data_IF_494070877365
#
_entry.id   IF_494070877365
#
_cell.length_a   1.000
_cell.length_b   1.000
_cell.length_c   1.000
_cell.angle_alpha   90.00
_cell.angle_beta   90.00
_cell.angle_gamma   90.00
#
_symmetry.space_group_name_H-M   'P 1'
#
loop_
_entity.id
_entity.type
_entity.pdbx_description
1 polymer ?
#
# COMPACT_ATOMS: atom_id res chain seq x y z
N UNK A 1 1.49 1.72 0.70
CA UNK A 1 2.34 2.00 2.00
C UNK A 1 1.67 3.00 2.59
N UNK A 2 0.88 3.94 1.86
CA UNK A 2 0.88 5.26 1.96
C UNK A 2 -0.37 5.36 3.32
N UNK A 3 -1.36 4.28 3.09
CA UNK A 3 -2.81 4.81 3.91
C UNK A 3 -2.78 3.68 5.15
N UNK A 4 -1.94 2.78 5.62
CA UNK A 4 -1.20 2.72 6.66
C UNK A 4 -0.56 3.66 7.49
N UNK A 5 0.31 4.57 6.99
CA UNK A 5 0.81 5.49 7.80
C UNK A 5 -0.13 6.60 7.73
N UNK A 6 -1.63 6.46 7.14
CA UNK A 6 -2.47 7.34 6.81
C UNK A 6 -3.64 6.89 7.99
N UNK A 7 -3.56 5.72 8.15
CA UNK A 7 -4.42 5.06 9.04
C UNK A 7 -4.06 5.62 10.94
N UNK A 8 -2.86 5.11 10.60
CA UNK A 8 -1.97 5.64 12.03
C UNK A 8 -1.92 6.85 12.66
N UNK A 9 -2.14 7.52 11.36
CA UNK A 9 -1.48 8.93 11.77
C UNK A 9 -3.16 9.99 12.48
N UNK A 10 -3.88 8.93 11.43
CA UNK A 10 -5.38 9.58 11.50
C UNK A 10 -5.88 9.06 13.01
N UNK A 11 -5.64 7.75 13.38
CA UNK A 11 -6.02 7.32 14.89
C UNK A 11 -4.78 8.01 16.15
N UNK A 12 -3.86 8.61 15.53
CA UNK A 12 -2.67 9.30 16.17
C UNK A 12 -3.28 10.97 16.60
N UNK A 13 -3.94 11.35 15.44
CA UNK A 13 -4.54 12.56 15.35
C UNK A 13 -5.57 13.06 16.07
N UNK A 14 -6.53 11.64 16.21
CA UNK A 14 -7.82 11.11 16.73
C UNK A 14 -7.42 11.53 18.59
N UNK A 15 -6.54 10.43 18.73
CA UNK A 15 -5.79 10.70 19.94
C UNK A 15 -5.60 11.42 20.21
N UNK A 16 -4.79 12.57 19.81
CA UNK A 16 -3.33 13.38 20.41
C UNK A 16 -5.11 15.20 20.08
N UNK A 17 -5.60 15.03 19.51
CA UNK A 17 -7.21 16.09 19.62
C UNK A 17 -7.69 15.58 20.63
N UNK A 18 -8.14 14.52 21.04
CA UNK A 18 -8.71 14.28 21.99
C UNK A 18 -8.41 14.68 23.37
N UNK A 19 -6.55 14.40 23.56
CA UNK A 19 -5.96 14.77 24.51
C UNK A 19 -5.56 16.22 24.91
N UNK A 20 -4.95 16.90 23.63
CA UNK A 20 -5.10 18.42 23.68
C UNK A 20 -6.39 19.15 23.55
N UNK A 21 -7.44 18.87 23.64
CA UNK A 21 -8.64 19.47 23.93
C UNK A 21 -8.79 19.44 25.57
N UNK A 22 -8.42 18.21 26.26
CA UNK A 22 -8.72 18.58 27.73
C UNK A 22 -7.69 19.46 28.40
N UNK A 23 -7.06 20.33 27.70
CA UNK A 23 -5.82 20.91 28.29
C UNK A 23 -5.67 22.37 28.19
N UNK A 24 -6.32 23.25 27.16
CA UNK A 24 -6.05 24.48 26.81
C UNK A 24 -7.44 25.36 26.83
N UNK A 25 -7.37 26.76 27.74
CA UNK A 25 -8.47 27.09 27.87
C UNK A 25 -9.33 28.00 26.28
N UNK A 26 -8.82 27.85 25.71
CA UNK A 26 -8.95 28.38 24.08
C UNK A 26 -9.02 28.00 23.34
N UNK A 27 -9.49 26.63 22.71
CA UNK A 27 -9.51 25.64 21.79
C UNK A 27 -9.51 26.04 20.24
N UNK A 28 -10.00 27.15 20.31
CA UNK A 28 -10.81 27.51 18.87
C UNK A 28 -9.19 28.05 17.80
N UNK A 29 -8.42 28.97 18.49
CA UNK A 29 -7.10 29.48 18.11
C UNK A 29 -6.20 28.39 18.00
N UNK A 30 -5.89 27.27 18.67
CA UNK A 30 -4.84 26.77 18.57
C UNK A 30 -5.21 25.37 17.53
N UNK A 31 -6.54 25.05 17.00
CA UNK A 31 -7.00 24.81 16.20
C UNK A 31 -6.87 25.20 14.67
N UNK A 32 -6.81 26.37 14.58
CA UNK A 32 -7.20 27.15 13.08
C UNK A 32 -5.51 26.88 12.61
N UNK A 33 -4.60 27.31 13.61
CA UNK A 33 -2.99 27.44 13.17
C UNK A 33 -2.49 26.02 13.48
N UNK A 34 -2.52 25.14 14.13
CA UNK A 34 -2.73 23.69 13.56
C UNK A 34 -3.38 23.09 12.46
N UNK A 35 -4.55 23.59 11.81
CA UNK A 35 -5.15 22.67 10.59
C UNK A 35 -4.19 23.35 9.72
N UNK A 36 -3.77 24.89 9.37
CA UNK A 36 -3.61 25.60 8.57
C UNK A 36 -1.91 24.71 8.52
N UNK A 37 -1.33 24.90 9.39
CA UNK A 37 0.14 24.37 8.74
C UNK A 37 0.10 22.82 8.66
N UNK A 38 -0.84 22.09 8.83
CA UNK A 38 -0.42 20.33 8.53
C UNK A 38 -1.65 20.33 6.94
N UNK A 39 -2.44 21.34 6.64
CA UNK A 39 -2.81 21.02 4.91
C UNK A 39 -1.77 22.19 4.23
N UNK A 40 -1.39 22.71 4.93
CA UNK A 40 0.05 23.18 3.95
C UNK A 40 1.03 22.19 3.73
N UNK A 41 1.61 21.37 4.41
CA UNK A 41 2.26 19.85 4.78
C UNK A 41 1.52 19.40 3.23
N UNK A 42 0.32 18.83 3.66
CA UNK A 42 -0.27 17.83 2.70
C UNK A 42 -0.29 18.49 1.19
N UNK A 43 -0.75 19.81 0.82
CA UNK A 43 -0.75 20.34 -0.63
C UNK A 43 1.08 19.96 -1.17
N UNK A 44 2.03 20.01 -0.76
CA UNK A 44 3.38 20.01 -0.76
C UNK A 44 3.80 18.44 -0.97
N UNK A 45 2.65 17.58 -0.83
CA UNK A 45 3.20 15.47 -0.91
C UNK A 45 2.71 15.76 -2.57
N UNK A 46 3.81 15.66 -3.57
CA UNK A 46 2.89 15.54 -5.06
C UNK A 46 2.46 14.73 -5.15
N UNK A 47 0.72 14.85 -4.83
CA UNK A 47 0.18 13.73 -5.21
C UNK A 47 -0.80 14.28 -6.29
N UNK A 48 -0.37 13.44 -8.01
CA UNK A 48 -1.04 14.09 -8.86
C UNK A 48 -2.55 13.99 -8.65
N UNK A 49 -3.42 14.34 -7.95
CA UNK A 49 -4.98 15.38 -7.93
C UNK A 49 -5.24 16.15 -9.46
N UNK A 50 -5.96 15.44 -10.09
CA UNK A 50 -6.65 15.94 -11.59
C UNK A 50 -7.80 17.35 -10.44
N UNK A 51 -8.10 16.94 -9.46
CA UNK A 51 -8.76 17.67 -9.13
C UNK A 51 -8.40 18.95 -8.55
N UNK A 52 -8.70 20.27 -8.63
CA UNK A 52 -8.10 21.55 -8.40
C UNK A 52 -8.54 21.48 -6.59
N UNK A 53 -7.37 21.73 -6.08
CA UNK A 53 -7.38 21.91 -4.50
C UNK A 53 -8.36 22.50 -3.95
N UNK A 54 -7.99 23.93 -4.48
CA UNK A 54 -9.12 24.82 -4.09
C UNK A 54 -10.73 24.86 -4.28
N UNK A 55 -11.22 24.13 -5.05
CA UNK A 55 -12.29 23.06 -5.30
C UNK A 55 -12.79 22.54 -4.29
N UNK A 56 -12.03 21.58 -4.01
CA UNK A 56 -12.34 20.30 -2.89
C UNK A 56 -12.33 21.36 -1.95
N UNK A 57 -11.48 22.33 -1.48
CA UNK A 57 -11.66 23.35 0.03
C UNK A 57 -13.18 23.92 0.32
N UNK A 58 -13.78 24.61 -1.12
CA UNK A 58 -14.82 24.79 -1.28
C UNK A 58 -16.14 24.17 -0.80
N UNK A 59 -15.97 23.13 -1.39
CA UNK A 59 -16.79 21.75 -1.17
C UNK A 59 -16.86 21.50 0.05
N UNK A 60 -15.65 21.01 1.20
CA UNK A 60 -15.50 20.70 2.42
C UNK A 60 -16.24 21.73 3.26
N UNK A 61 -15.35 23.12 2.99
CA UNK A 61 -16.61 24.11 3.71
C UNK A 61 -17.56 24.26 3.72
N UNK A 62 -18.45 24.07 2.36
CA UNK A 62 -20.17 24.08 2.40
C UNK A 62 -20.60 23.10 3.09
N UNK A 63 -20.11 22.02 3.29
CA UNK A 63 -20.77 20.74 3.54
C UNK A 63 -20.33 21.30 5.33
N UNK A 64 -19.25 21.43 5.40
CA UNK A 64 -18.91 21.74 6.74
C UNK A 64 -20.18 22.55 7.29
N UNK A 65 -20.02 23.65 6.51
CA UNK A 65 -20.99 24.75 6.99
C UNK A 65 -22.35 24.50 7.23
N UNK A 66 -22.91 23.66 6.49
CA UNK A 66 -23.75 22.80 6.44
C UNK A 66 -24.29 22.10 7.43
N UNK A 67 -23.16 21.34 7.95
CA UNK A 67 -23.20 20.19 8.87
C UNK A 67 -23.64 21.14 10.26
N UNK A 68 -22.60 22.52 10.65
CA UNK A 68 -22.43 23.58 11.79
C UNK A 68 -23.97 24.52 11.56
N UNK A 69 -24.28 24.62 10.49
CA UNK A 69 -25.24 25.55 10.27
C UNK A 69 -26.61 25.07 11.67
N UNK A 70 -27.18 24.02 11.21
CA UNK A 70 -27.99 23.18 12.52
C UNK A 70 -28.11 22.82 13.55
N UNK A 71 -26.93 23.44 13.80
CA UNK A 71 -26.54 23.47 15.46
C UNK A 71 -26.88 24.42 16.13
N UNK A 72 -27.93 24.68 17.27
CA UNK A 72 -28.30 25.94 18.15
C UNK A 72 -27.43 26.87 18.66
N UNK A 73 -27.37 28.06 18.37
CA UNK A 73 -25.85 28.69 18.91
C UNK A 73 -26.05 28.76 20.74
N UNK A 74 -25.55 27.29 20.83
CA UNK A 74 -25.53 26.88 22.32
C UNK A 74 -23.77 27.39 23.20
N UNK A 75 -23.69 28.12 23.83
CA UNK A 75 -22.10 28.85 23.89
C UNK A 75 -21.33 27.04 24.17
N UNK A 76 -19.99 27.18 23.40
CA UNK A 76 -19.08 26.46 22.93
C UNK A 76 -18.65 25.87 24.12
N UNK A 77 -18.29 26.93 25.25
CA UNK A 77 -18.02 25.97 26.68
C UNK A 77 -18.65 25.12 27.51
N UNK A 78 -20.22 25.03 26.91
CA UNK A 78 -20.91 24.31 28.24
C UNK A 78 -20.98 22.76 27.28
N UNK A 79 -21.05 22.46 25.68
CA UNK A 79 -20.47 21.12 25.21
C UNK A 79 -19.26 20.50 25.36
N UNK A 80 -18.09 21.33 25.56
CA UNK A 80 -17.01 20.69 25.97
C UNK A 80 -16.69 20.42 26.88
N UNK A 81 -18.02 20.10 28.01
CA UNK A 81 -17.62 19.87 29.11
C UNK A 81 -18.62 18.34 29.26
N UNK A 82 -19.14 18.20 28.79
CA UNK A 82 -20.81 17.13 28.23
C UNK A 82 -20.02 16.29 27.11
N UNK A 83 -19.44 16.62 26.47
CA UNK A 83 -18.33 15.90 26.08
C UNK A 83 -17.15 14.99 26.35
N UNK A 84 -16.56 15.96 27.28
CA UNK A 84 -15.60 15.17 28.19
C UNK A 84 -16.07 14.62 28.69
N UNK A 85 -16.72 14.77 30.00
CA UNK A 85 -17.72 13.48 31.02
C UNK A 85 -18.16 12.42 30.10
N UNK A 86 -18.66 12.54 29.18
CA UNK A 86 -19.25 11.63 28.04
C UNK A 86 -17.76 10.52 27.56
N UNK A 87 -16.92 11.48 27.17
CA UNK A 87 -16.18 10.43 27.08
C UNK A 87 -15.12 9.77 27.93
N UNK A 88 -15.28 10.53 29.30
CA UNK A 88 -14.41 9.69 30.40
C UNK A 88 -15.45 8.58 31.15
N UNK A 89 -16.33 8.58 30.69
CA UNK A 89 -17.03 7.40 31.32
C UNK A 89 -17.42 6.72 29.96
N UNK A 90 -17.04 6.75 28.81
CA UNK A 90 -16.79 5.31 28.24
C UNK A 90 -15.22 5.10 27.93
N UNK A 91 -14.35 5.68 28.14
CA UNK A 91 -13.40 5.50 28.40
C UNK A 91 -12.62 4.03 27.46
N UNK A 92 -13.34 3.29 28.37
CA UNK A 92 -13.13 1.59 28.48
C UNK A 92 -13.36 0.88 26.89
N UNK A 93 -14.86 1.38 27.02
CA UNK A 93 -15.23 0.85 25.70
C UNK A 93 -14.48 1.46 24.25
N UNK A 94 -14.47 2.63 24.20
CA UNK A 94 -13.46 3.13 23.35
C UNK A 94 -12.15 2.76 22.83
N UNK A 95 -11.28 2.45 24.40
CA UNK A 95 -10.39 1.92 24.11
C UNK A 95 -10.25 0.65 23.61
N UNK A 96 -11.30 -0.35 24.26
CA UNK A 96 -11.80 -1.65 23.50
C UNK A 96 -12.05 -2.19 22.00
N UNK A 97 -13.06 -1.36 21.66
CA UNK A 97 -13.62 -0.66 20.77
C UNK A 97 -11.89 -0.73 19.42
N UNK A 98 -11.26 0.25 20.04
CA UNK A 98 -10.16 0.52 18.96
C UNK A 98 -9.16 -0.50 18.90
N UNK A 99 -8.95 -1.15 20.13
CA UNK A 99 -8.25 -2.43 20.02
C UNK A 99 -8.58 -3.53 19.38
N UNK A 100 -9.85 -3.74 19.31
CA UNK A 100 -10.68 -4.94 18.62
C UNK A 100 -10.66 -4.69 17.38
N UNK A 101 -10.80 -3.45 16.76
CA UNK A 101 -10.93 -3.18 15.30
C UNK A 101 -9.61 -3.23 14.70
N UNK A 102 -8.21 -2.72 15.28
CA UNK A 102 -6.95 -2.95 15.08
C UNK A 102 -6.93 -4.60 15.14
N UNK A 103 -7.21 -5.48 16.18
CA UNK A 103 -6.88 -6.11 16.17
C UNK A 103 -7.51 -7.07 14.97
N UNK A 104 -9.06 -7.17 14.73
CA UNK A 104 -9.63 -7.53 13.20
C UNK A 104 -9.01 -7.25 11.77
N UNK A 105 -8.37 -5.93 11.86
CA UNK A 105 -7.08 -5.31 11.05
C UNK A 105 -6.70 -6.27 10.70
N UNK A 106 -5.66 -6.02 11.47
CA UNK A 106 -4.20 -7.09 11.35
C UNK A 106 -4.69 -8.40 11.17
N UNK A 107 -5.82 -9.23 11.84
CA UNK A 107 -6.53 -10.64 11.75
C UNK A 107 -6.29 -10.87 10.19
N UNK A 108 -7.01 -9.82 9.32
CA UNK A 108 -7.51 -9.60 8.05
C UNK A 108 -6.75 -9.62 7.06
N UNK A 109 -5.32 -8.62 7.32
CA UNK A 109 -3.94 -8.27 6.84
C UNK A 109 -3.55 -9.90 6.71
N UNK A 110 -3.54 -10.54 8.03
CA UNK A 110 -2.47 -11.86 7.59
C UNK A 110 -3.41 -13.00 7.47
N UNK A 111 -4.57 -13.33 7.07
CA UNK A 111 -5.17 -14.34 6.51
C UNK A 111 -5.21 -13.85 4.77
N UNK A 112 -5.48 -12.52 4.54
CA UNK A 112 -4.92 -12.37 3.14
C UNK A 112 -3.38 -12.45 2.93
N UNK A 113 -2.86 -12.37 3.57
CA UNK A 113 -1.35 -12.73 3.14
C UNK A 113 -1.06 -13.84 2.85
N UNK A 114 -1.57 -14.65 4.17
CA UNK A 114 -1.52 -15.90 4.21
C UNK A 114 -2.25 -16.91 2.46
N UNK A 115 -3.58 -15.92 1.93
CA UNK A 115 -4.31 -16.44 0.49
C UNK A 115 -3.16 -15.78 -0.96
N UNK A 116 -2.90 -14.87 -0.17
CA UNK A 116 -1.78 -14.39 -1.45
C UNK A 116 -0.53 -15.07 -1.84
N UNK A 117 -0.09 -15.64 -0.53
CA UNK A 117 1.29 -16.50 -0.95
C UNK A 117 1.02 -17.89 -1.06
N UNK A 118 -0.37 -18.39 -1.12
CA UNK A 118 -0.74 -19.50 -1.96
C UNK A 118 -0.97 -19.39 -3.20
N UNK A 119 -1.08 -18.42 -4.10
CA UNK A 119 -1.59 -18.49 -4.99
C UNK A 119 -0.88 -18.85 -6.09
N UNK A 120 -1.05 -19.80 -7.18
CA UNK A 120 -0.36 -20.81 -8.05
C UNK A 120 -0.57 -20.13 -9.47
N UNK A 121 -0.85 -19.24 -9.39
CA UNK A 121 -0.93 -17.92 -10.70
C UNK A 121 -0.14 -17.27 -10.71
N UNK A 122 1.03 -16.82 -9.21
CA UNK A 122 2.34 -16.33 -9.42
C UNK A 122 3.45 -16.31 -10.12
N UNK A 123 4.08 -15.31 -10.74
CA UNK A 123 5.22 -15.29 -11.72
C UNK A 123 6.60 -16.15 -10.74
N UNK A 124 6.43 -16.17 -9.11
CA UNK A 124 7.36 -16.44 -8.27
C UNK A 124 7.29 -17.79 -8.67
N UNK A 125 6.03 -18.30 -9.05
CA UNK A 125 6.20 -20.13 -9.60
C UNK A 125 6.18 -20.40 -10.30
N UNK A 126 6.59 -19.51 -11.56
CA UNK A 126 7.17 -19.72 -12.89
C UNK A 126 8.52 -20.87 -12.70
N UNK A 127 8.44 -21.92 -13.28
CA UNK A 127 9.12 -23.32 -12.96
C UNK A 127 8.83 -23.49 -11.46
N UNK A 128 8.09 -23.90 -10.97
CA UNK A 128 8.34 -24.21 -9.61
C UNK A 128 9.09 -25.29 -9.30
N UNK A 129 8.65 -26.64 -10.14
CA UNK A 129 10.04 -27.75 -9.60
C UNK A 129 11.39 -27.35 -10.13
N UNK A 130 11.86 -26.07 -10.73
CA UNK A 130 13.37 -25.57 -10.46
C UNK A 130 13.90 -25.21 -9.62
N UNK A 131 14.70 -25.45 -8.51
CA UNK A 131 15.22 -24.66 -7.49
C UNK A 131 15.55 -23.34 -7.82
N UNK A 132 15.86 -22.04 -7.35
CA UNK A 132 16.39 -21.03 -7.53
C UNK A 132 17.84 -21.29 -7.75
N UNK A 133 18.89 -22.04 -7.41
CA UNK A 133 19.88 -22.06 -8.04
C UNK A 133 20.55 -22.79 -9.15
N UNK A 134 19.35 -23.85 -9.00
CA UNK A 134 19.41 -24.27 -10.93
C UNK A 134 18.78 -23.59 -11.52
N UNK A 135 18.24 -22.75 -11.04
CA UNK A 135 17.65 -21.58 -12.27
C UNK A 135 18.92 -20.11 -12.75
N UNK A 136 19.46 -20.42 -11.99
CA UNK A 136 20.98 -19.74 -12.13
C UNK A 136 22.10 -20.64 -12.94
N UNK A 137 21.78 -21.43 -12.84
CA UNK A 137 23.07 -22.33 -13.84
C UNK A 137 22.07 -22.09 -15.45
N UNK A 138 21.01 -22.14 -15.73
CA UNK A 138 20.53 -21.99 -17.32
C UNK A 138 21.16 -20.69 -17.29
N UNK A 139 21.72 -20.90 -18.65
CA UNK A 139 21.89 -19.82 -19.67
C UNK A 139 21.28 -18.65 -19.74
N UNK A 140 21.54 -17.70 -19.34
CA UNK A 140 20.31 -16.18 -19.52
C UNK A 140 19.38 -15.98 -20.80
N UNK A 141 20.41 -16.49 -21.80
CA UNK A 141 19.64 -16.35 -23.15
C UNK A 141 18.71 -16.67 -23.07
N UNK A 142 18.69 -18.42 -23.01
CA UNK A 142 17.51 -19.69 -22.95
C UNK A 142 16.54 -19.11 -22.05
N UNK A 143 16.76 -18.58 -20.95
CA UNK A 143 15.56 -18.49 -20.13
C UNK A 143 15.10 -17.24 -20.30
N UNK A 144 15.70 -16.32 -20.43
CA UNK A 144 14.84 -14.92 -21.68
C UNK A 144 14.25 -15.52 -22.35
N UNK A 145 14.57 -16.03 -23.73
CA UNK A 145 13.74 -16.30 -24.45
C UNK A 145 12.29 -17.23 -23.93
N UNK A 146 12.04 -18.29 -23.40
CA UNK A 146 11.60 -18.71 -22.38
C UNK A 146 10.51 -17.80 -21.80
N UNK A 147 10.72 -16.81 -21.07
CA UNK A 147 10.07 -15.94 -20.13
C UNK A 147 9.43 -15.14 -21.07
N UNK A 148 10.01 -14.75 -22.73
CA UNK A 148 9.14 -13.83 -23.27
C UNK A 148 7.84 -14.73 -24.24
N UNK A 149 8.30 -16.11 -24.19
CA UNK A 149 7.52 -17.17 -24.87
C UNK A 149 5.85 -17.22 -23.73
N UNK A 150 6.57 -17.22 -22.54
CA UNK A 150 5.34 -17.08 -21.31
C UNK A 150 4.38 -16.24 -21.49
N UNK A 151 5.10 -14.80 -21.21
CA UNK A 151 4.48 -13.56 -20.94
C UNK A 151 3.63 -13.65 -22.16
N UNK A 152 3.53 -13.84 -23.38
CA UNK A 152 3.36 -13.72 -24.23
C UNK A 152 2.25 -14.73 -24.28
N UNK A 153 2.17 -16.08 -24.11
CA UNK A 153 1.05 -16.90 -23.59
C UNK A 153 0.57 -16.47 -22.62
N UNK A 154 0.45 -15.74 -21.73
CA UNK A 154 0.40 -15.26 -20.12
C UNK A 154 -0.98 -13.88 -20.67
N UNK A 155 -0.07 -13.51 -21.49
CA UNK A 155 -1.00 -11.79 -21.84
C UNK A 155 -1.26 -11.55 -23.37
N UNK A 156 -0.85 -12.47 -23.92
CA UNK A 156 -1.52 -12.19 -25.60
C UNK A 156 -2.91 -12.11 -25.50
N UNK A 157 -3.38 -10.75 -25.93
CA UNK A 157 -4.72 -10.46 -26.21
C UNK A 157 -5.32 -10.94 -27.72
N UNK A 158 -6.36 -11.71 -27.43
CA UNK A 158 -7.34 -12.44 -28.58
C UNK A 158 -7.48 -11.58 -29.64
N UNK A 159 -7.79 -10.08 -29.43
CA UNK A 159 -8.13 -9.41 -30.22
C UNK A 159 -7.04 -8.28 -30.92
N UNK A 160 -5.79 -8.71 -30.15
CA UNK A 160 -4.71 -8.03 -31.00
C UNK A 160 -3.67 -8.54 -30.70
N UNK A 161 -3.39 -9.86 -31.48
CA UNK A 161 -2.51 -10.73 -31.59
C UNK A 161 -0.83 -10.20 -31.88
N UNK A 162 -0.77 -8.99 -32.41
CA UNK A 162 0.49 -8.73 -32.96
C UNK A 162 0.97 -7.53 -31.81
N UNK A 163 -0.02 -7.22 -30.76
CA UNK A 163 0.67 -6.51 -30.09
C UNK A 163 1.54 -7.10 -28.72
N UNK A 164 2.62 -7.21 -28.89
CA UNK A 164 3.70 -7.91 -28.14
C UNK A 164 4.14 -7.20 -27.01
N UNK A 165 4.11 -5.36 -27.30
CA UNK A 165 4.44 -4.84 -26.17
C UNK A 165 3.65 -4.48 -24.90
N UNK A 166 2.41 -4.39 -25.14
CA UNK A 166 1.50 -4.67 -24.08
C UNK A 166 1.59 -5.35 -22.87
N UNK A 167 1.57 -6.70 -23.60
CA UNK A 167 1.77 -7.69 -23.20
C UNK A 167 3.11 -7.98 -21.98
N UNK A 168 4.64 -7.29 -22.64
CA UNK A 168 5.15 -7.06 -21.82
C UNK A 168 5.20 -6.13 -21.00
N UNK A 169 4.58 -4.96 -21.32
CA UNK A 169 4.33 -3.74 -20.46
C UNK A 169 3.20 -4.71 -19.01
N UNK A 170 2.46 -5.50 -19.52
CA UNK A 170 1.45 -5.58 -17.93
C UNK A 170 1.99 -6.44 -17.64
N UNK A 171 3.07 -7.74 -17.68
CA UNK A 171 4.10 -8.59 -17.28
C UNK A 171 4.63 -7.41 -16.05
N UNK A 172 5.59 -6.52 -16.64
CA UNK A 172 6.48 -5.54 -15.94
C UNK A 172 5.72 -5.33 -14.70
N UNK A 173 4.05 -4.33 -14.87
CA UNK A 173 3.38 -4.36 -13.55
C UNK A 173 3.02 -4.71 -12.75
N UNK A 174 2.60 -6.21 -13.44
CA UNK A 174 2.21 -7.06 -12.56
C UNK A 174 3.54 -7.55 -11.81
N UNK A 175 4.87 -7.84 -12.33
CA UNK A 175 5.81 -8.48 -11.35
C UNK A 175 6.20 -7.42 -10.19
N UNK A 176 6.18 -6.11 -10.42
CA UNK A 176 6.78 -5.15 -9.39
C UNK A 176 5.50 -5.24 -8.37
N UNK A 177 4.16 -5.13 -8.66
CA UNK A 177 3.17 -5.27 -7.84
C UNK A 177 3.36 -6.87 -7.06
N UNK A 178 3.87 -7.81 -7.82
CA UNK A 178 4.14 -8.99 -6.68
C UNK A 178 5.06 -8.70 -6.07
N UNK A 179 6.24 -7.77 -6.38
CA UNK A 179 7.32 -7.83 -5.47
C UNK A 179 7.34 -6.82 -4.42
N UNK A 180 6.13 -6.11 -4.42
CA UNK A 180 5.75 -5.05 -3.60
C UNK A 180 4.81 -5.54 -2.54
N UNK A 181 3.64 -6.63 -3.26
CA UNK A 181 3.23 -7.45 -2.30
C UNK A 181 4.30 -8.26 -1.39
N UNK A 182 4.87 -9.44 -1.96
CA UNK A 182 5.49 -9.86 -0.65
C UNK A 182 6.22 -9.31 -0.47
N UNK A 183 7.15 -8.11 -0.10
CA UNK A 183 7.77 -7.05 0.71
C UNK A 183 6.74 -7.09 1.28
N UNK A 184 5.44 -6.70 1.34
CA UNK A 184 4.78 -5.79 2.33
C UNK A 184 4.64 -7.02 3.51
N UNK A 185 4.12 -8.72 3.25
CA UNK A 185 4.14 -9.24 3.76
C UNK A 185 5.43 -9.68 5.06
N UNK A 186 6.23 -9.62 4.12
CA UNK A 186 7.55 -10.17 5.11
C UNK A 186 7.57 -8.82 6.05
N UNK A 187 7.08 -7.76 5.84
CA UNK A 187 7.62 -6.67 6.27
C UNK A 187 6.16 -6.92 7.63
N UNK A 188 5.15 -7.12 7.60
CA UNK A 188 4.37 -7.28 8.10
C UNK A 188 4.85 -8.52 8.97
N UNK A 189 4.97 -9.85 8.42
CA UNK A 189 5.28 -10.92 9.83
C UNK A 189 6.83 -9.90 10.71
N UNK A 190 7.67 -9.33 10.08
CA UNK A 190 8.74 -9.15 11.05
C UNK A 190 8.36 -7.99 12.08
N UNK A 191 7.10 -7.13 11.76
CA UNK A 191 6.79 -5.99 12.77
C UNK A 191 6.07 -6.82 13.75
N UNK A 192 4.95 -8.01 13.18
CA UNK A 192 4.23 -8.89 14.62
C UNK A 192 4.83 -9.81 15.20
N UNK A 193 6.46 -10.03 14.64
CA UNK A 193 7.38 -10.71 15.80
C UNK A 193 8.17 -9.91 16.40
N UNK A 194 8.76 -8.82 16.07
CA UNK A 194 9.09 -7.48 16.71
C UNK A 194 8.32 -6.71 17.77
N UNK A 195 6.90 -6.80 17.55
CA UNK A 195 5.94 -6.55 18.63
C UNK A 195 5.41 -7.42 19.38
N UNK A 196 6.05 -9.01 19.82
CA UNK A 196 5.78 -10.19 20.33
C UNK A 196 4.35 -10.56 20.39
N UNK A 197 3.28 -9.93 19.28
CA UNK A 197 1.94 -10.55 19.07
C UNK A 197 2.18 -11.07 18.00
N UNK A 198 2.56 -12.01 17.24
CA UNK A 198 3.14 -13.12 16.59
C UNK A 198 1.79 -14.15 16.97
N UNK A 199 1.94 -14.54 18.12
CA UNK A 199 1.25 -16.24 18.71
C UNK A 199 -0.61 -16.20 18.58
N UNK A 200 -1.01 -14.25 18.31
CA UNK A 200 -2.22 -13.90 18.47
C UNK A 200 -3.03 -14.24 16.68
N UNK A 201 -2.01 -14.51 16.63
CA UNK A 201 -2.09 -14.15 14.97
C UNK A 201 -2.35 -16.18 14.11
N UNK A 202 -2.93 -16.07 13.43
CA UNK A 202 -2.83 -17.49 12.43
C UNK A 202 -1.34 -17.33 11.21
N UNK A 203 0.08 -16.94 11.91
CA UNK A 203 0.84 -16.94 10.88
C UNK A 203 1.39 -18.25 10.41
N UNK A 204 1.15 -18.49 9.17
CA UNK A 204 2.00 -19.85 9.04
C UNK A 204 3.70 -19.49 8.88
N UNK A 205 4.03 -19.97 9.62
CA UNK A 205 5.97 -19.48 9.85
C UNK A 205 6.66 -20.39 8.09
N UNK A 206 6.40 -21.61 7.86
CA UNK A 206 6.65 -22.44 6.68
C UNK A 206 6.56 -21.68 5.82
N UNK A 207 4.93 -21.21 5.34
CA UNK A 207 4.66 -19.57 4.17
C UNK A 207 5.58 -18.62 4.22
N UNK A 208 5.92 -17.98 5.48
CA UNK A 208 6.96 -16.75 5.25
C UNK A 208 8.19 -16.87 5.69
N UNK A 209 8.59 -17.99 5.67
CA UNK A 209 10.28 -18.58 5.32
C UNK A 209 10.15 -18.57 3.62
N UNK A 210 8.94 -19.07 3.00
CA UNK A 210 9.14 -19.07 1.47
C UNK A 210 9.28 -17.86 0.92
N UNK A 211 8.61 -16.82 1.57
CA UNK A 211 8.10 -15.57 0.72
C UNK A 211 9.44 -14.60 0.86
N UNK A 212 10.85 -15.16 1.48
CA UNK A 212 11.59 -14.53 0.97
C UNK A 212 12.09 -15.18 -0.84
N UNK A 213 12.46 -16.37 -0.55
CA UNK A 213 12.50 -17.27 -1.35
C UNK A 213 11.89 -16.58 -2.92
N UNK A 214 10.51 -16.58 -2.74
CA UNK A 214 9.59 -15.83 -3.66
C UNK A 214 10.29 -14.77 -4.34
N UNK A 215 10.33 -13.43 -3.24
CA UNK A 215 11.26 -12.39 -3.44
C UNK A 215 12.29 -12.22 -4.04
N UNK A 216 13.44 -12.95 -3.95
CA UNK A 216 14.60 -13.25 -4.87
C UNK A 216 14.08 -14.19 -5.54
N UNK A 217 13.54 -14.61 -5.99
CA UNK A 217 13.14 -15.50 -7.57
C UNK A 217 12.57 -14.72 -8.04
N UNK A 218 11.16 -13.69 -7.65
CA UNK A 218 10.51 -12.28 -8.82
C UNK A 218 11.82 -11.64 -8.96
N UNK A 219 12.73 -11.12 -7.91
CA UNK A 219 13.96 -10.63 -8.61
C UNK A 219 14.45 -10.51 -9.84
N UNK A 220 15.22 -12.04 -9.53
CA UNK A 220 15.64 -12.37 -10.46
C UNK A 220 14.84 -12.62 -12.06
N UNK A 221 13.73 -13.27 -12.22
CA UNK A 221 13.01 -12.65 -13.47
C UNK A 221 12.86 -11.40 -13.69
N UNK A 222 12.33 -10.76 -12.81
CA UNK A 222 12.53 -9.19 -13.42
C UNK A 222 13.95 -9.25 -14.25
N UNK A 223 15.05 -9.10 -13.38
CA UNK A 223 16.50 -8.72 -14.03
C UNK A 223 16.63 -9.56 -14.91
N UNK A 224 16.36 -10.99 -15.55
CA UNK A 224 16.21 -11.33 -16.41
C UNK A 224 15.76 -10.84 -17.71
N UNK A 225 14.41 -10.19 -17.57
CA UNK A 225 13.55 -9.84 -18.34
C UNK A 225 14.36 -8.26 -19.10
N UNK A 226 14.91 -7.75 -18.11
CA UNK A 226 15.46 -6.33 -18.10
C UNK A 226 16.82 -6.14 -19.10
N UNK A 227 17.36 -7.10 -19.11
CA UNK A 227 18.79 -7.60 -19.21
C UNK A 227 18.22 -7.99 -20.98
N UNK A 228 17.84 -8.93 -20.72
CA UNK A 228 16.64 -9.07 -22.16
C UNK A 228 16.39 -8.03 -23.18
N UNK A 229 15.19 -7.44 -22.57
CA UNK A 229 14.81 -5.97 -22.91
C UNK A 229 16.16 -4.90 -23.85
N UNK A 230 17.15 -4.89 -22.46
CA UNK A 230 18.49 -3.64 -22.86
C UNK A 230 19.11 -4.83 -24.11
N UNK A 231 19.12 -6.25 -24.40
CA UNK A 231 20.05 -6.34 -25.63
C UNK A 231 18.65 -6.07 -26.84
N UNK A 232 17.75 -6.95 -26.79
CA UNK A 232 16.67 -6.14 -27.85
C UNK A 232 16.92 -4.58 -28.22
N UNK A 233 16.28 -3.68 -27.25
CA UNK A 233 16.74 -2.42 -28.32
C UNK A 233 18.15 -2.06 -28.80
N UNK A 234 19.38 -2.82 -28.19
CA UNK A 234 20.87 -2.85 -28.56
C UNK A 234 20.65 -3.07 -30.09
N UNK A 235 19.53 -4.77 -30.21
CA UNK A 235 19.57 -4.95 -31.50
C UNK A 235 18.81 -4.30 -32.46
N UNK A 236 17.91 -4.02 -32.13
CA UNK A 236 16.73 -2.34 -33.06
C UNK A 236 18.01 -1.53 -33.55
N UNK A 237 18.49 -1.06 -32.32
CA UNK A 237 19.38 0.04 -33.00
C UNK A 237 20.46 0.15 -34.11
N UNK A 238 21.25 -1.56 -33.73
CA UNK A 238 22.00 -2.18 -34.66
C UNK A 238 20.99 -2.39 -36.37
N UNK A 239 20.13 -2.92 -36.62
CA UNK A 239 19.35 -2.77 -37.44
C UNK A 239 18.56 -1.78 -38.36
N UNK A 240 18.29 -0.86 -37.41
CA UNK A 240 18.24 0.64 -37.99
C UNK A 240 18.13 2.01 -37.46
N UNK A 241 19.80 2.43 -37.74
CA UNK A 241 20.86 2.92 -37.86
C UNK A 241 19.57 4.54 -37.73
N UNK A 242 19.35 5.44 -36.71
CA UNK A 242 19.45 6.44 -36.76
C UNK A 242 20.29 7.58 -37.29
N UNK A 243 19.82 7.38 -38.75
CA UNK A 243 20.35 8.56 -39.36
C UNK A 243 20.34 10.41 -38.84
N UNK A 244 20.97 10.84 -38.15
CA UNK A 244 21.54 12.35 -37.68
C UNK A 244 21.86 12.96 -38.66
#
# INVERSE_FOLDING_TARGET
>A
MQIIKHLCKIIFLNVFIILKIGTTDNPTESVEKSLSGKIAHIANLNINITCNPQQIIKDIKQDLFLLFYKFPEVPIRRYGNLFASSLYDYRYALIGSTAAGLYLFLFYEVIKGNNYLERQDSWALWKLNIPLSQLLEIPQENLSNELILEIQRRYTNIERPTDFISSLITFMRDIEKEIEGVKYFINLESRLRTLRVAKLFPINSRRFSRATDRLNRLTYIKNTFLTWAAHYKMDQNRRYPICF
#
